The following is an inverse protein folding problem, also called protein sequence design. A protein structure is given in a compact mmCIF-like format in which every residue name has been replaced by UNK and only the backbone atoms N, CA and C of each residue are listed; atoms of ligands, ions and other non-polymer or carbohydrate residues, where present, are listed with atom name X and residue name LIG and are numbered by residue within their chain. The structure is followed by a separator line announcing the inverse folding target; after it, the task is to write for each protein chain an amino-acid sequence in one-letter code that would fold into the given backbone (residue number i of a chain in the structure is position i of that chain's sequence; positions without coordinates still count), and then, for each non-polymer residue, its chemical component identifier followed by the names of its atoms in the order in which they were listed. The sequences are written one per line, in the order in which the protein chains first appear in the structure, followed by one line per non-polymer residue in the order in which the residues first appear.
data_IF_348349352721
#
_entry.id   IF_348349352721
#
_cell.length_a   1.000
_cell.length_b   1.000
_cell.length_c   1.000
_cell.angle_alpha   90.00
_cell.angle_beta   90.00
_cell.angle_gamma   90.00
#
_symmetry.space_group_name_H-M   'P 1'
#
loop_
_entity.id
_entity.type
_entity.pdbx_description
1 polymer ?
#
# COMPACT_ATOMS: atom_id res chain seq x y z
N UNK A 1 31.05 -41.20 -42.43
CA UNK A 1 30.19 -41.93 -41.90
C UNK A 1 28.88 -41.54 -40.85
N UNK A 2 28.09 -40.63 -41.37
CA UNK A 2 26.42 -40.94 -42.22
C UNK A 2 25.79 -41.71 -40.81
N UNK A 3 25.26 -41.59 -40.95
CA UNK A 3 23.73 -41.80 -40.05
C UNK A 3 23.09 -42.73 -38.86
N UNK A 4 22.79 -42.23 -37.79
CA UNK A 4 21.28 -42.72 -37.09
C UNK A 4 20.79 -42.26 -35.61
N UNK A 5 19.65 -42.10 -36.10
CA UNK A 5 19.01 -41.39 -34.42
C UNK A 5 18.22 -39.40 -34.90
N UNK A 6 18.09 -39.61 -35.89
CA UNK A 6 16.81 -39.11 -35.69
C UNK A 6 15.23 -40.13 -34.98
N UNK A 7 14.73 -39.32 -34.86
CA UNK A 7 13.11 -39.72 -33.84
C UNK A 7 13.32 -40.31 -32.22
N UNK A 8 13.40 -39.24 -31.68
CA UNK A 8 12.43 -39.12 -30.06
C UNK A 8 12.50 -37.60 -29.31
N UNK A 9 11.01 -37.46 -30.82
CA UNK A 9 10.20 -36.04 -30.81
C UNK A 9 8.79 -36.17 -30.48
N UNK A 10 8.45 -35.50 -29.57
CA UNK A 10 7.51 -35.38 -28.99
C UNK A 10 6.61 -36.61 -27.75
N UNK A 11 7.04 -35.75 -26.41
CA UNK A 11 6.27 -35.86 -25.20
C UNK A 11 6.57 -35.55 -24.20
N UNK A 12 7.73 -34.63 -24.18
CA UNK A 12 8.26 -34.09 -22.73
C UNK A 12 8.06 -32.33 -22.51
N UNK A 13 7.41 -32.05 -23.64
CA UNK A 13 7.76 -30.53 -24.15
C UNK A 13 6.15 -29.71 -23.61
N UNK A 14 5.32 -30.04 -22.96
CA UNK A 14 3.71 -29.84 -22.62
C UNK A 14 3.62 -29.87 -21.39
N UNK A 15 4.37 -30.12 -20.39
CA UNK A 15 4.18 -29.97 -19.39
C UNK A 15 4.39 -29.33 -18.25
N UNK A 16 5.28 -28.29 -18.89
CA UNK A 16 5.75 -26.81 -17.60
C UNK A 16 4.91 -25.45 -17.96
N UNK A 17 3.65 -25.15 -18.87
CA UNK A 17 3.18 -24.22 -18.97
C UNK A 17 1.78 -24.04 -18.60
N UNK A 18 1.55 -24.53 -17.42
CA UNK A 18 0.44 -24.92 -16.69
C UNK A 18 1.68 -24.56 -15.26
N UNK A 19 2.38 -23.35 -15.75
CA UNK A 19 1.95 -22.24 -14.71
C UNK A 19 1.09 -22.08 -14.17
N UNK A 20 0.21 -22.08 -13.21
CA UNK A 20 -1.22 -22.21 -12.57
C UNK A 20 -1.23 -20.49 -12.61
N UNK A 21 -2.12 -20.17 -13.47
CA UNK A 21 -2.26 -18.44 -13.75
C UNK A 21 -3.52 -18.88 -12.39
N UNK A 22 -2.43 -18.97 -10.79
CA UNK A 22 -3.81 -18.66 -10.10
C UNK A 22 -4.78 -17.42 -10.52
N UNK A 23 -6.16 -17.89 -10.58
CA UNK A 23 -6.73 -16.56 -10.75
C UNK A 23 -6.43 -15.97 -9.99
N UNK A 24 -6.12 -14.50 -10.45
CA UNK A 24 -5.97 -13.30 -10.43
C UNK A 24 -7.20 -12.77 -10.29
N UNK A 25 -7.66 -12.81 -8.42
CA UNK A 25 -9.48 -12.65 -8.02
C UNK A 25 -9.61 -11.21 -8.38
N UNK A 26 -10.83 -11.16 -9.23
CA UNK A 26 -11.05 -10.36 -9.90
C UNK A 26 -11.15 -9.31 -8.62
N UNK A 27 -10.30 -7.93 -9.27
CA UNK A 27 -10.54 -7.22 -7.94
C UNK A 27 -11.53 -6.40 -7.61
N UNK A 28 -12.22 -7.32 -6.66
CA UNK A 28 -13.51 -6.83 -5.65
C UNK A 28 -13.00 -5.12 -5.04
N UNK A 29 -13.67 -4.19 -5.23
CA UNK A 29 -13.86 -3.18 -5.30
C UNK A 29 -13.63 -3.07 -3.48
N UNK A 30 -12.24 -3.60 -3.05
CA UNK A 30 -12.43 -3.48 -1.63
C UNK A 30 -12.66 -2.38 -0.99
N UNK A 31 -13.75 -1.63 -0.06
CA UNK A 31 -13.26 -1.06 0.90
C UNK A 31 -12.48 -0.73 1.48
N UNK A 32 -11.48 0.43 1.66
CA UNK A 32 -10.78 0.87 2.54
C UNK A 32 -10.76 0.71 4.41
N UNK A 33 -12.12 1.11 4.53
CA UNK A 33 -12.79 0.97 5.91
C UNK A 33 -12.40 -0.83 6.29
N UNK A 34 -12.85 -1.74 5.01
CA UNK A 34 -12.94 -3.00 5.65
C UNK A 34 -11.16 -3.51 6.04
N UNK A 35 -9.97 -2.80 5.69
CA UNK A 35 -9.06 -3.06 5.97
C UNK A 35 -8.28 -2.81 7.40
N UNK A 36 -9.43 -1.85 7.45
CA UNK A 36 -8.95 -1.63 9.54
C UNK A 36 -9.39 -2.28 10.63
N UNK A 37 -8.96 -1.85 11.00
CA UNK A 37 -9.28 -2.96 12.73
C UNK A 37 -10.91 -2.13 13.57
N UNK A 38 -11.59 -3.45 13.21
CA UNK A 38 -12.74 -3.18 13.79
C UNK A 38 -12.79 -2.05 15.45
N UNK A 39 -11.72 -2.89 16.01
CA UNK A 39 -11.27 -2.28 17.46
C UNK A 39 -9.98 -0.99 17.56
N UNK A 40 -10.72 -0.48 16.77
CA UNK A 40 -9.73 1.15 17.16
C UNK A 40 -10.07 2.00 18.02
N UNK A 41 -8.64 2.23 18.77
CA UNK A 41 -8.43 3.39 19.77
C UNK A 41 -8.91 4.73 19.30
N UNK A 42 -7.97 4.62 18.23
CA UNK A 42 -8.13 6.23 17.24
C UNK A 42 -8.05 5.65 15.74
N UNK A 43 -8.95 6.40 15.16
CA UNK A 43 -9.70 6.44 13.63
C UNK A 43 -9.26 7.79 13.40
N UNK A 44 -8.53 7.72 12.25
CA UNK A 44 -8.29 9.13 11.44
C UNK A 44 -9.23 8.52 9.89
N UNK A 45 -10.12 9.29 9.48
CA UNK A 45 -10.03 8.71 8.04
C UNK A 45 -10.40 10.21 7.11
N UNK A 46 -9.82 10.58 5.91
CA UNK A 46 -9.94 11.42 5.40
C UNK A 46 -10.37 10.80 3.89
N UNK A 47 -11.51 11.42 3.06
CA UNK A 47 -11.94 10.45 1.69
C UNK A 47 -11.51 10.88 0.62
N UNK A 48 -10.89 12.24 0.77
CA UNK A 48 -10.30 12.56 -0.56
C UNK A 48 -11.47 13.46 -0.71
N UNK A 49 -11.32 14.60 -2.02
CA UNK A 49 -12.58 15.12 -2.60
C UNK A 49 -13.00 14.82 -4.14
N UNK A 50 -12.82 13.24 -4.40
CA UNK A 50 -13.56 12.76 -5.45
C UNK A 50 -14.98 12.57 -5.28
N UNK A 51 -15.12 11.54 -4.25
CA UNK A 51 -16.69 11.59 -3.64
C UNK A 51 -17.32 12.38 -3.34
N UNK A 52 -17.24 13.67 -3.20
CA UNK A 52 -17.22 15.28 -2.74
C UNK A 52 -17.27 15.97 -3.82
N UNK A 53 -16.77 16.19 -4.87
CA UNK A 53 -16.55 16.94 -5.32
C UNK A 53 -17.25 18.10 -5.55
N UNK A 54 -18.15 17.99 -6.53
CA UNK A 54 -19.37 18.78 -6.28
C UNK A 54 -19.97 19.69 -5.38
N UNK A 55 -19.71 19.35 -3.93
CA UNK A 55 -20.06 19.93 -2.83
C UNK A 55 -18.91 20.60 -2.16
N UNK A 56 -17.86 20.23 -2.58
CA UNK A 56 -16.18 20.36 -1.90
C UNK A 56 -16.00 21.68 -3.02
N UNK A 57 -16.22 21.83 -4.25
CA UNK A 57 -15.87 23.22 -5.03
C UNK A 57 -17.01 24.41 -4.58
N UNK A 58 -18.46 23.88 -4.37
CA UNK A 58 -19.04 24.72 -3.86
C UNK A 58 -18.19 25.89 -2.18
N UNK A 59 -17.59 24.95 -1.35
CA UNK A 59 -17.01 25.98 -0.54
C UNK A 59 -16.25 26.92 -0.52
N UNK A 60 -16.62 27.73 0.35
CA UNK A 60 -15.30 29.04 0.08
C UNK A 60 -13.60 28.53 0.07
N UNK A 61 -13.29 27.72 1.03
CA UNK A 61 -11.84 27.57 1.41
C UNK A 61 -12.06 26.65 -0.58
N UNK A 62 -12.50 25.56 -0.77
CA UNK A 62 -11.91 25.46 -2.23
C UNK A 62 -12.10 26.45 -2.93
N UNK A 63 -12.83 27.18 -2.87
CA UNK A 63 -12.36 28.41 -4.17
C UNK A 63 -11.67 29.72 -4.06
N UNK A 64 -11.11 29.61 -2.41
CA UNK A 64 -10.12 30.54 -2.00
C UNK A 64 -9.13 29.85 -2.52
N UNK A 65 -8.85 28.51 -2.03
CA UNK A 65 -7.61 27.78 -2.57
C UNK A 65 -7.38 27.66 -4.10
N UNK A 66 -8.62 27.14 -4.63
CA UNK A 66 -8.18 27.32 -6.57
C UNK A 66 -8.45 28.37 -6.66
N UNK A 67 -9.47 29.81 -6.79
CA UNK A 67 -9.24 30.89 -7.27
C UNK A 67 -8.28 31.81 -7.08
N UNK A 68 -7.37 31.62 -5.95
CA UNK A 68 -6.00 32.37 -5.75
C UNK A 68 -4.72 31.63 -6.25
N UNK A 69 -4.97 30.54 -6.43
CA UNK A 69 -3.66 29.55 -6.76
C UNK A 69 -3.22 29.57 -5.09
N UNK A 70 -3.71 29.13 -4.05
CA UNK A 70 -2.88 29.54 -3.17
C UNK A 70 -2.96 27.67 -2.83
N UNK A 71 -3.32 26.50 -3.36
CA UNK A 71 -3.19 25.39 -3.65
C UNK A 71 -1.80 25.16 -4.10
N UNK A 72 -1.73 25.58 -5.81
CA UNK A 72 -0.11 25.44 -6.49
C UNK A 72 0.56 25.77 -5.67
N UNK A 73 1.06 26.77 -4.56
CA UNK A 73 1.94 27.62 -3.69
C UNK A 73 2.02 26.70 -2.45
N UNK A 74 0.63 25.72 -1.86
CA UNK A 74 0.95 24.93 -0.94
C UNK A 74 2.06 23.99 -1.76
N UNK A 75 1.40 23.45 -3.20
CA UNK A 75 2.38 22.20 -3.24
C UNK A 75 3.50 22.62 -3.68
N UNK A 76 3.42 23.84 -4.25
CA UNK A 76 5.22 24.28 -4.50
C UNK A 76 6.42 24.62 -3.57
N UNK A 77 5.53 24.69 -2.05
CA UNK A 77 6.01 24.82 -0.66
C UNK A 77 6.65 23.13 -0.63
N UNK A 78 5.23 22.67 -0.55
CA UNK A 78 6.07 21.46 0.14
C UNK A 78 7.11 20.35 -1.08
N UNK A 79 6.85 21.08 -2.07
CA UNK A 79 7.77 20.39 -3.31
C UNK A 79 9.52 21.09 -2.96
N UNK A 80 9.37 22.54 -2.49
CA UNK A 80 10.75 22.98 -2.12
C UNK A 80 11.11 22.24 -1.33
N UNK A 81 10.50 21.66 -0.02
CA UNK A 81 11.15 21.23 0.97
C UNK A 81 11.39 19.35 0.84
N UNK A 82 10.75 19.12 -0.29
CA UNK A 82 10.70 17.49 -0.67
C UNK A 82 12.16 17.68 -1.40
N UNK A 83 12.53 18.98 -2.21
CA UNK A 83 13.90 18.91 -3.44
C UNK A 83 14.86 19.12 -2.81
N UNK A 84 14.83 19.96 -1.35
CA UNK A 84 16.19 20.17 -0.86
C UNK A 84 16.84 18.62 -0.21
N UNK A 85 15.57 17.68 -0.19
CA UNK A 85 16.43 16.57 0.53
C UNK A 85 16.39 15.42 -0.63
N UNK A 86 15.78 15.14 -1.19
CA UNK A 86 15.55 14.63 -2.77
C UNK A 86 14.78 15.16 -4.15
N UNK A 87 15.53 15.95 -4.86
CA UNK A 87 15.11 16.66 -5.75
C UNK A 87 14.37 15.95 -6.89
N UNK A 88 15.27 14.71 -7.12
CA UNK A 88 15.22 13.59 -8.18
C UNK A 88 13.26 12.89 -8.07
N UNK A 89 12.70 13.22 -6.79
CA UNK A 89 11.54 12.81 -6.11
C UNK A 89 10.29 13.41 -5.85
N UNK A 90 10.93 15.10 -6.34
CA UNK A 90 9.54 15.84 -6.12
C UNK A 90 8.49 15.91 -6.92
N UNK A 91 8.50 14.95 -8.08
CA UNK A 91 7.61 14.97 -8.92
C UNK A 91 6.40 13.94 -8.76
N UNK A 92 7.12 12.76 -7.76
CA UNK A 92 6.53 11.46 -7.42
C UNK A 92 6.10 11.64 -6.08
N UNK A 93 6.22 12.23 -5.33
CA UNK A 93 5.50 12.92 -4.27
C UNK A 93 4.34 13.78 -4.10
N UNK A 94 4.50 14.42 -5.45
CA UNK A 94 3.48 15.42 -5.70
C UNK A 94 2.35 14.40 -5.95
N UNK A 95 2.69 13.56 -7.26
CA UNK A 95 1.94 12.59 -7.47
C UNK A 95 1.18 11.89 -6.38
N UNK A 96 1.68 11.26 -5.38
CA UNK A 96 1.26 10.60 -3.91
C UNK A 96 0.21 11.72 -3.27
N UNK A 97 0.57 12.64 -3.48
CA UNK A 97 -0.05 13.68 -2.33
C UNK A 97 -0.85 14.34 -3.21
N UNK A 98 -0.78 14.19 -4.57
CA UNK A 98 -2.71 14.73 -5.59
C UNK A 98 -3.77 13.41 -4.82
N UNK A 99 -2.99 11.87 -4.98
CA UNK A 99 -3.51 10.65 -5.04
C UNK A 99 -4.30 10.72 -3.57
N UNK A 100 -3.35 11.45 -2.30
CA UNK A 100 -4.35 11.61 -1.13
C UNK A 100 -5.50 12.40 -1.26
N UNK A 101 -5.44 13.51 -1.80
CA UNK A 101 -6.31 14.57 -1.67
C UNK A 101 -7.37 14.29 -2.65
N UNK A 102 -6.69 12.95 -3.58
CA UNK A 102 -8.38 13.06 -4.60
C UNK A 102 -9.01 12.03 -3.53
N UNK A 103 -8.48 10.81 -3.65
CA UNK A 103 -8.98 9.53 -3.55
C UNK A 103 -9.09 9.36 -1.44
N UNK A 104 -8.20 9.80 -1.02
CA UNK A 104 -8.14 10.00 0.52
C UNK A 104 -6.89 8.59 0.95
N UNK A 105 -7.06 8.98 2.45
CA UNK A 105 -6.30 8.05 3.18
C UNK A 105 -6.88 8.08 4.48
N UNK A 106 -6.99 6.64 5.13
CA UNK A 106 -7.23 6.10 6.23
C UNK A 106 -6.30 5.47 7.40
N UNK A 107 -6.37 6.12 8.84
CA UNK A 107 -5.31 5.38 9.58
C UNK A 107 -5.90 4.86 11.40
N UNK A 108 -5.77 3.84 11.35
CA UNK A 108 -6.41 3.51 12.44
C UNK A 108 -5.20 3.00 13.39
N UNK A 109 -5.29 2.95 15.04
CA UNK A 109 -4.53 2.69 15.84
C UNK A 109 -5.22 1.65 16.45
N UNK A 110 -4.47 0.39 16.92
CA UNK A 110 -5.31 -0.58 17.77
C UNK A 110 -4.52 -1.56 18.75
N UNK A 111 -4.64 -1.93 20.10
CA UNK A 111 -4.09 -2.72 20.73
C UNK A 111 -3.51 -3.90 20.86
N UNK A 112 -4.84 -4.61 20.22
CA UNK A 112 -4.72 -6.30 19.73
C UNK A 112 -6.32 -6.29 19.16
N UNK A 113 -6.17 -7.33 17.97
CA UNK A 113 -7.07 -7.14 16.96
C UNK A 113 -9.03 -7.97 17.91
N UNK A 114 -8.03 -8.96 19.14
CA UNK A 114 -9.34 -9.26 20.18
C UNK A 114 -8.80 -8.77 21.21
N UNK A 115 -8.45 -7.59 21.60
CA UNK A 115 -8.35 -7.50 22.94
C UNK A 115 -7.77 -8.00 24.16
N UNK A 116 -7.29 -9.01 23.74
CA UNK A 116 -6.53 -10.39 25.15
C UNK A 116 -5.12 -9.89 25.50
N UNK A 117 -4.62 -9.34 23.95
CA UNK A 117 -3.19 -9.30 24.02
C UNK A 117 -3.09 -7.75 23.82
N UNK A 118 -1.78 -7.22 24.64
CA UNK A 118 -1.03 -5.98 24.71
C UNK A 118 0.00 -5.65 23.32
N UNK A 119 -0.42 -5.67 22.11
CA UNK A 119 0.19 -5.98 20.69
C UNK A 119 -0.38 -4.76 19.98
N UNK A 120 0.77 -3.29 20.46
CA UNK A 120 -0.31 -2.09 19.41
C UNK A 120 0.02 -2.04 18.34
N UNK A 121 -0.59 -1.80 17.24
CA UNK A 121 -0.41 -1.38 15.72
C UNK A 121 -0.88 -0.95 15.53
N UNK A 122 -0.57 0.00 13.82
CA UNK A 122 -1.15 0.79 13.45
C UNK A 122 -1.81 0.33 11.96
N UNK A 123 -2.22 0.57 11.36
CA UNK A 123 -2.84 0.51 10.00
C UNK A 123 -3.05 1.87 9.17
N UNK A 124 -2.14 2.33 8.05
CA UNK A 124 -2.68 3.12 7.40
C UNK A 124 -2.90 2.58 5.87
N UNK A 125 -3.90 2.73 5.11
CA UNK A 125 -4.61 2.47 4.09
C UNK A 125 -4.53 4.08 3.00
N UNK A 126 -3.94 3.53 1.63
CA UNK A 126 -3.27 4.82 1.13
C UNK A 126 -4.82 4.44 -0.23
N UNK A 127 -5.68 5.42 -0.14
CA UNK A 127 -6.74 4.42 -0.78
C UNK A 127 -6.66 4.93 -2.86
N UNK A 128 -6.46 4.32 -3.54
CA UNK A 128 -6.33 4.37 -4.79
C UNK A 128 -4.58 4.27 -5.12
N UNK A 129 -3.72 3.49 -4.74
CA UNK A 129 -2.23 3.91 -4.22
C UNK A 129 -1.67 2.38 -4.57
N UNK A 130 -2.48 1.76 -5.12
CA UNK A 130 -1.96 0.18 -5.44
C UNK A 130 -0.35 0.42 -6.39
N UNK A 131 -0.61 0.88 -7.47
CA UNK A 131 0.35 1.57 -8.80
C UNK A 131 1.46 1.75 -8.01
N UNK A 132 1.24 2.68 -6.95
CA UNK A 132 2.54 3.67 -6.44
C UNK A 132 3.80 2.97 -5.50
N UNK A 133 3.15 1.54 -5.11
CA UNK A 133 3.81 1.07 -4.60
C UNK A 133 5.15 0.75 -4.79
N UNK A 134 5.63 0.68 -6.39
CA UNK A 134 7.00 0.21 -6.88
C UNK A 134 7.89 1.39 -6.73
N UNK A 135 7.36 2.79 -7.06
CA UNK A 135 7.77 3.96 -6.63
C UNK A 135 8.52 4.47 -5.29
N UNK A 136 7.32 3.99 -4.32
CA UNK A 136 7.67 4.19 -2.52
C UNK A 136 8.70 3.40 -2.51
N UNK A 137 8.44 2.55 -3.07
CA UNK A 137 10.04 0.90 -2.79
C UNK A 137 11.16 1.65 -3.54
N UNK A 138 10.82 2.11 -3.93
CA UNK A 138 12.39 2.41 -4.70
C UNK A 138 13.12 3.82 -4.28
N UNK A 139 12.09 4.90 -4.22
CA UNK A 139 12.48 6.16 -3.25
C UNK A 139 13.12 5.26 -1.47
N UNK A 140 12.28 4.77 -0.48
CA UNK A 140 12.88 3.85 0.86
C UNK A 140 13.86 3.56 0.42
N UNK A 141 14.00 2.48 -0.90
CA UNK A 141 15.66 1.87 -0.88
C UNK A 141 16.80 3.13 -1.07
N UNK A 142 16.15 4.02 -1.94
CA UNK A 142 17.35 5.06 -2.00
C UNK A 142 18.00 5.79 -1.09
N UNK A 143 16.37 5.99 -0.02
CA UNK A 143 16.93 6.65 0.87
C UNK A 143 17.68 5.94 2.07
N UNK A 144 17.13 4.37 2.26
CA UNK A 144 18.11 3.85 3.10
C UNK A 144 18.73 2.11 2.23
N UNK A 145 19.80 2.61 1.38
CA UNK A 145 20.22 1.59 0.82
C UNK A 145 20.41 -0.08 0.99
N UNK A 146 20.60 -0.29 2.66
CA UNK A 146 20.11 -1.29 3.73
C UNK A 146 18.81 -2.10 3.33
N UNK A 147 17.29 -1.36 2.90
CA UNK A 147 16.62 -1.77 3.08
C UNK A 147 16.14 -2.81 2.00
N UNK A 148 16.63 -2.58 1.09
CA UNK A 148 16.45 -4.01 0.02
C UNK A 148 16.96 -5.19 0.68
N UNK A 149 17.82 -5.23 1.75
CA UNK A 149 18.57 -6.37 2.44
C UNK A 149 17.88 -7.13 3.06
N UNK A 150 17.08 -6.06 3.81
CA UNK A 150 16.35 -6.31 5.48
C UNK A 150 14.94 -6.57 4.92
N UNK A 151 14.36 -6.36 3.66
CA UNK A 151 13.22 -6.07 3.32
C UNK A 151 12.92 -7.84 3.29
N UNK A 152 12.22 -8.72 4.12
CA UNK A 152 11.51 -10.01 3.99
C UNK A 152 10.47 -9.69 3.59
N UNK A 153 10.11 -11.04 2.40
CA UNK A 153 8.60 -11.60 2.48
C UNK A 153 7.71 -13.13 2.66
N UNK A 154 6.85 -12.25 2.65
CA UNK A 154 5.44 -13.52 3.47
C UNK A 154 4.16 -13.92 2.35
N UNK A 155 3.76 -15.07 2.52
CA UNK A 155 2.29 -14.85 2.29
C UNK A 155 1.63 -15.13 3.43
N UNK A 156 0.36 -14.06 3.70
CA UNK A 156 -0.53 -14.42 4.59
C UNK A 156 -1.62 -14.40 4.57
N UNK A 157 -2.62 -15.66 4.56
CA UNK A 157 -3.74 -15.73 4.48
C UNK A 157 -4.24 -15.32 2.23
N UNK A 158 -2.75 -15.91 1.85
CA UNK A 158 -2.75 -15.38 0.08
C UNK A 158 -2.44 -14.13 -0.60
N UNK A 159 -2.18 -13.20 0.57
CA UNK A 159 -1.64 -12.19 0.16
C UNK A 159 0.06 -12.11 0.54
N UNK A 160 0.85 -11.67 -0.61
CA UNK A 160 2.22 -11.59 -1.04
C UNK A 160 2.28 -10.12 0.20
N UNK A 161 3.01 -10.32 1.07
CA UNK A 161 3.44 -8.98 2.05
C UNK A 161 5.00 -9.18 2.37
N UNK A 162 5.33 -7.87 2.25
CA UNK A 162 6.84 -7.15 2.05
C UNK A 162 6.66 -6.62 3.61
N UNK A 163 8.10 -6.42 4.28
CA UNK A 163 7.63 -6.51 5.82
C UNK A 163 9.96 -6.15 5.92
N UNK A 164 9.80 -5.25 7.18
CA UNK A 164 10.89 -5.26 7.82
C UNK A 164 10.87 -5.16 9.44
N UNK A 165 11.56 -5.47 10.00
CA UNK A 165 11.63 -5.66 11.61
C UNK A 165 12.78 -4.57 12.15
N UNK A 166 12.50 -3.34 11.75
CA UNK A 166 13.67 -2.17 12.45
C UNK A 166 14.02 -2.35 13.90
N UNK A 167 13.27 -2.80 14.73
CA UNK A 167 13.39 -3.29 16.07
C UNK A 167 13.29 -4.31 16.75
N UNK A 168 12.87 -4.40 17.89
CA UNK A 168 13.00 -5.78 19.33
C UNK A 168 12.16 -7.10 18.42
N UNK A 169 11.75 -8.35 18.60
CA UNK A 169 11.04 -8.94 18.42
C UNK A 169 9.64 -8.77 18.31
N UNK A 170 9.17 -9.00 17.04
CA UNK A 170 7.93 -9.00 16.63
C UNK A 170 7.55 -7.69 16.17
N UNK A 171 8.40 -6.56 16.21
CA UNK A 171 8.02 -5.34 16.05
C UNK A 171 8.67 -5.05 14.50
N UNK A 172 7.68 -4.79 13.76
CA UNK A 172 7.54 -5.34 12.04
C UNK A 172 7.17 -3.74 11.59
N UNK A 173 7.27 -3.45 9.90
CA UNK A 173 6.63 -2.48 9.43
C UNK A 173 6.53 -3.29 7.98
N UNK A 174 5.03 -3.47 7.62
CA UNK A 174 4.76 -4.17 6.68
C UNK A 174 3.89 -3.29 5.68
N UNK A 175 3.70 -3.68 4.64
CA UNK A 175 3.74 -2.97 3.42
C UNK A 175 2.91 -4.01 2.00
N UNK A 176 1.44 -4.23 1.79
CA UNK A 176 0.99 -4.42 0.80
C UNK A 176 -0.06 -3.77 -0.28
N UNK A 177 -0.38 -4.76 -1.23
CA UNK A 177 -1.68 -3.96 -1.85
C UNK A 177 -2.69 -4.91 -2.27
N UNK A 178 -4.00 -4.27 -1.61
CA UNK A 178 -5.08 -4.92 -1.32
C UNK A 178 -6.42 -3.95 -2.55
N UNK A 179 -6.53 -4.75 -3.68
CA UNK A 179 -7.41 -4.38 -4.36
C UNK A 179 -6.68 -3.47 -5.21
N UNK A 180 -7.24 -1.81 -5.18
CA UNK A 180 -6.53 -0.47 -5.65
C UNK A 180 -5.59 -0.32 -4.43
N UNK A 181 -5.59 -0.46 -3.20
CA UNK A 181 -5.60 0.29 -1.87
C UNK A 181 -4.21 -0.48 -1.71
N UNK A 182 -3.17 0.86 -1.04
CA UNK A 182 -1.90 0.57 -0.74
C UNK A 182 -2.26 0.67 0.55
N UNK A 183 -1.63 -0.73 1.44
CA UNK A 183 -2.23 -1.13 2.89
C UNK A 183 -0.60 -1.06 3.53
N UNK A 184 -0.13 -0.55 4.66
CA UNK A 184 1.06 0.03 5.31
C UNK A 184 0.72 -0.21 6.95
N UNK A 185 1.11 -1.26 7.61
CA UNK A 185 0.97 -1.70 8.63
C UNK A 185 2.01 -1.66 9.91
N UNK A 186 2.13 -1.03 11.27
CA UNK A 186 3.51 -0.63 11.61
C UNK A 186 3.32 -1.53 12.97
N UNK A 187 4.13 -1.78 13.42
CA UNK A 187 3.81 -2.34 14.89
C UNK A 187 4.17 -3.94 15.51
N UNK A 188 3.65 -4.53 16.70
CA UNK A 188 3.96 -5.92 16.86
C UNK A 188 2.98 -6.74 16.16
N UNK A 189 4.06 -7.72 15.31
CA UNK A 189 3.31 -8.47 14.60
C UNK A 189 2.04 -7.99 13.73
N UNK A 190 2.13 -6.70 13.01
CA UNK A 190 1.10 -5.45 12.10
C UNK A 190 0.88 -6.20 11.46
N UNK A 191 1.74 -7.21 10.23
CA UNK A 191 1.02 -7.32 8.86
C UNK A 191 -0.68 -8.85 9.53
N UNK A 192 -0.04 -9.26 10.22
CA UNK A 192 -0.67 -10.61 10.50
C UNK A 192 -2.12 -9.98 11.44
N UNK A 193 -1.75 -8.92 12.17
CA UNK A 193 -2.91 -8.49 12.93
C UNK A 193 -3.93 -7.63 12.40
N UNK A 194 -3.55 -6.95 10.71
CA UNK A 194 -4.09 -6.21 9.86
C UNK A 194 -5.20 -7.49 8.95
N UNK A 195 -4.32 -8.44 8.83
CA UNK A 195 -4.86 -9.63 7.58
C UNK A 195 -5.97 -10.22 8.49
N UNK A 196 -5.55 -10.44 9.70
CA UNK A 196 -6.86 -11.10 10.68
C UNK A 196 -8.27 -10.03 10.66
N UNK A 197 -8.08 -8.73 11.40
CA UNK A 197 -9.24 -7.85 11.09
C UNK A 197 -9.86 -7.80 9.44
N UNK A 198 -9.38 -8.14 8.26
CA UNK A 198 -9.65 -7.81 6.91
C UNK A 198 -10.18 -9.35 6.69
N UNK A 199 -10.11 -10.37 7.17
CA UNK A 199 -10.77 -11.83 6.59
C UNK A 199 -12.15 -12.05 8.04
N UNK A 200 -12.02 -11.08 8.95
CA UNK A 200 -13.24 -11.81 10.01
C UNK A 200 -14.62 -11.27 9.35
N UNK A 201 -15.33 -12.82 9.30
CA UNK A 201 -16.56 -12.20 8.76
C UNK A 201 -17.87 -11.67 9.46
N UNK A 202 -17.53 -11.27 10.50
CA UNK A 202 -17.79 -11.00 11.86
C UNK A 202 -18.57 -9.12 11.47
N UNK A 203 -17.71 -8.77 10.63
CA UNK A 203 -18.04 -7.41 10.65
C UNK A 203 -19.09 -7.52 8.92
#
# INVERSE_FOLDING_TARGET
MLRSFVVAALTVGFASWFCLATPQRSAESVRPESLLPARSIVLFQFDGHAAHRPAVEQTAAWQSLEKTGMRERIFDLLQMFVSSQAPEHAADLRRIADNVVEHGVSIAVSVSPDGQQFAPYTTLVVHQAAADLPMLMEFAQKSDPELKSRIQRRTVEGRDVQFVSPGPPGVEVAWWTEGEHLVVAGGINADAQTIAVATDPSK
#
